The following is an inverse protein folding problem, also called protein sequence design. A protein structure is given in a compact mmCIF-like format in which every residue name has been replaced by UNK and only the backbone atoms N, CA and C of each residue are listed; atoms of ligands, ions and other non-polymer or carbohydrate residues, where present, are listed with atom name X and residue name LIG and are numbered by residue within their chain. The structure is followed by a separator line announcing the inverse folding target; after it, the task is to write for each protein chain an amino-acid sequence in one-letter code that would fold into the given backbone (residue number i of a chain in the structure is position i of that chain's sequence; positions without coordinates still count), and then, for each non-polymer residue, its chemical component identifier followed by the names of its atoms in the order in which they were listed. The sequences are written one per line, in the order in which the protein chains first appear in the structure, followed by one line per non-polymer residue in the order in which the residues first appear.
data_IF_801820404816
#
_entry.id   IF_801820404816
#
_cell.length_a   1.000
_cell.length_b   1.000
_cell.length_c   1.000
_cell.angle_alpha   90.00
_cell.angle_beta   90.00
_cell.angle_gamma   90.00
#
_symmetry.space_group_name_H-M   'P 1'
#
loop_
_entity.id
_entity.type
_entity.pdbx_description
1 polymer ?
#
# COMPACT_ATOMS: atom_id res chain seq x y z
N UNK A 1 2.02 -18.50 2.09
CA UNK A 1 2.17 -17.87 1.45
C UNK A 1 3.81 -17.61 -0.19
N UNK A 2 2.75 -17.26 -1.44
CA UNK A 2 4.01 -17.56 -2.52
C UNK A 2 4.54 -16.36 -3.27
N UNK A 3 5.67 -15.81 -2.10
CA UNK A 3 6.15 -14.18 -2.49
C UNK A 3 6.97 -14.43 -3.92
N UNK A 4 6.69 -13.67 -4.69
CA UNK A 4 6.63 -13.84 -6.22
C UNK A 4 7.35 -12.27 -6.48
N UNK A 5 7.77 -11.24 -5.82
CA UNK A 5 7.57 -10.14 -6.09
C UNK A 5 8.45 -9.71 -4.35
N UNK A 6 10.09 -9.09 -4.87
CA UNK A 6 10.34 -8.52 -3.86
C UNK A 6 9.80 -7.00 -3.43
N UNK A 7 9.74 -6.70 -2.25
CA UNK A 7 9.08 -5.49 -2.12
C UNK A 7 10.16 -4.46 -1.08
N UNK A 8 10.73 -3.49 -1.98
CA UNK A 8 11.48 -2.53 -1.28
C UNK A 8 11.00 -1.03 -0.74
N UNK A 9 11.63 -0.92 0.52
CA UNK A 9 10.33 0.50 1.16
C UNK A 9 11.69 1.28 1.20
N UNK A 10 11.41 2.56 0.49
CA UNK A 10 12.62 3.71 0.86
C UNK A 10 12.24 4.13 2.40
N UNK A 11 13.46 4.38 2.82
CA UNK A 11 13.57 4.98 4.42
C UNK A 11 12.39 5.86 4.28
N UNK A 12 12.11 7.40 3.66
CA UNK A 12 11.37 8.02 3.58
C UNK A 12 9.90 7.57 4.21
N UNK A 13 9.45 6.75 3.54
CA UNK A 13 8.30 5.87 3.21
C UNK A 13 8.40 5.02 4.73
N UNK A 14 9.43 4.21 5.47
CA UNK A 14 9.55 3.90 6.63
C UNK A 14 8.99 4.60 7.94
N UNK A 15 9.36 6.23 7.75
CA UNK A 15 9.23 7.10 8.47
C UNK A 15 7.86 7.64 8.42
N UNK A 16 7.02 7.51 7.52
CA UNK A 16 6.10 7.97 7.31
C UNK A 16 4.49 6.63 8.00
N UNK A 17 5.10 5.81 7.46
CA UNK A 17 4.67 4.26 8.35
C UNK A 17 4.75 4.38 9.98
N UNK A 18 5.47 5.10 10.40
CA UNK A 18 5.90 5.06 11.78
C UNK A 18 4.80 6.63 12.30
N UNK A 19 4.48 7.12 11.86
CA UNK A 19 3.65 8.75 11.91
C UNK A 19 2.16 8.03 11.98
N UNK A 20 2.20 6.88 11.63
CA UNK A 20 0.45 6.39 11.37
C UNK A 20 0.05 5.93 12.43
N UNK A 21 -1.54 6.09 12.70
CA UNK A 21 -2.17 5.64 13.90
C UNK A 21 -1.74 3.82 13.91
N UNK A 22 -2.07 3.52 14.89
CA UNK A 22 -1.25 1.75 14.90
C UNK A 22 -2.58 0.77 13.95
N UNK A 23 -3.90 1.30 14.18
CA UNK A 23 -4.72 0.45 13.31
C UNK A 23 -4.16 1.22 11.89
N UNK A 24 -3.90 2.32 10.88
CA UNK A 24 -3.87 2.23 10.31
C UNK A 24 -2.52 1.93 9.37
N UNK A 25 -1.54 2.26 10.09
CA UNK A 25 -0.41 1.53 9.91
C UNK A 25 -0.17 -0.29 9.81
N UNK A 26 -0.85 -1.02 10.36
CA UNK A 26 -1.40 -2.41 9.95
C UNK A 26 -2.11 -2.54 8.88
N UNK A 27 -2.98 -1.76 8.41
CA UNK A 27 -3.74 -2.08 7.03
C UNK A 27 -2.90 -2.02 5.80
N UNK A 28 -2.06 -0.37 6.41
CA UNK A 28 -1.09 -0.41 5.53
C UNK A 28 -0.24 -1.18 4.80
N UNK A 29 0.84 -1.92 6.03
CA UNK A 29 1.53 -3.37 5.76
C UNK A 29 1.01 -4.33 5.47
N UNK A 30 -0.84 -4.58 5.77
CA UNK A 30 -1.51 -5.85 4.77
C UNK A 30 -1.61 -5.48 3.38
N UNK A 31 -1.77 -4.14 3.28
CA UNK A 31 -1.53 -3.93 1.96
C UNK A 31 -0.20 -4.08 1.05
N UNK A 32 0.45 -3.46 1.67
CA UNK A 32 1.60 -3.68 1.06
C UNK A 32 2.13 -5.57 0.92
N UNK A 33 1.99 -6.41 2.32
CA UNK A 33 2.56 -7.80 1.84
C UNK A 33 1.66 -7.97 0.70
N UNK A 34 0.44 -7.68 -0.14
CA UNK A 34 -0.43 -8.28 -1.04
C UNK A 34 0.36 -8.20 -2.16
N UNK A 35 0.94 -6.63 -2.19
CA UNK A 35 2.01 -6.89 -3.53
C UNK A 35 2.96 -7.50 -3.89
N UNK A 36 3.62 -8.85 -2.74
CA UNK A 36 4.40 -10.17 -3.18
C UNK A 36 3.79 -10.60 -4.18
N UNK A 37 2.67 -11.19 -3.42
CA UNK A 37 1.73 -11.84 -4.63
C UNK A 37 1.55 -11.30 -5.55
N UNK A 38 0.43 -10.93 -5.88
CA UNK A 38 0.09 -9.65 -6.75
C UNK A 38 0.28 -8.36 -7.05
N UNK A 39 1.36 -7.49 -7.45
CA UNK A 39 1.58 -6.45 -7.84
C UNK A 39 0.47 -5.51 -8.15
N UNK A 40 -0.02 -6.24 -9.28
CA UNK A 40 -1.28 -5.00 -10.04
C UNK A 40 -2.95 -6.01 -9.66
N UNK A 41 -3.15 -5.81 -8.16
CA UNK A 41 -4.03 -5.57 -7.16
C UNK A 41 -5.06 -4.55 -8.15
N UNK A 42 -6.23 -4.97 -8.26
CA UNK A 42 -7.54 -4.43 -9.03
C UNK A 42 -7.86 -3.16 -7.97
N UNK A 43 -7.97 -2.50 -8.72
CA UNK A 43 -8.17 -0.68 -7.69
C UNK A 43 -6.86 -0.17 -7.58
N UNK A 44 -5.53 -0.72 -7.54
CA UNK A 44 -4.45 -0.38 -7.93
C UNK A 44 -4.30 1.02 -8.67
N UNK A 45 -4.31 2.20 -8.58
CA UNK A 45 -4.18 3.34 -9.69
C UNK A 45 -2.86 3.80 -9.57
N UNK A 46 -2.20 3.64 -10.94
CA UNK A 46 -0.75 3.81 -11.31
C UNK A 46 -0.77 5.54 -11.45
N UNK A 47 0.55 5.81 -10.51
CA UNK A 47 1.19 7.10 -10.83
C UNK A 47 1.33 7.51 -12.15
N UNK A 48 0.65 8.35 -12.79
CA UNK A 48 0.78 8.75 -14.02
C UNK A 48 1.87 10.00 -14.16
N UNK A 49 3.08 9.89 -15.10
CA UNK A 49 4.39 10.30 -14.98
C UNK A 49 5.53 9.51 -14.15
N UNK A 50 5.26 8.38 -13.65
CA UNK A 50 6.41 7.35 -12.95
C UNK A 50 6.26 6.05 -12.88
N UNK A 51 7.00 4.84 -13.68
CA UNK A 51 5.95 3.71 -13.15
C UNK A 51 6.39 2.98 -11.84
N UNK A 52 6.23 4.15 -11.01
CA UNK A 52 5.46 3.96 -9.54
C UNK A 52 3.77 3.63 -9.42
N UNK A 53 3.59 3.21 -8.22
CA UNK A 53 1.94 2.48 -7.72
C UNK A 53 1.48 3.50 -7.02
N UNK A 54 0.39 3.87 -6.92
CA UNK A 54 -0.61 4.15 -5.45
C UNK A 54 -1.46 3.58 -4.96
N UNK A 55 -1.65 2.72 -3.84
CA UNK A 55 -2.43 2.34 -3.06
C UNK A 55 -3.92 3.37 -2.19
N UNK A 56 -4.59 2.76 -3.13
CA UNK A 56 -5.47 3.45 -2.12
C UNK A 56 -6.56 3.01 -1.03
N UNK A 57 -6.61 4.09 -0.14
CA UNK A 57 -7.01 3.60 1.73
C UNK A 57 -8.63 3.70 1.09
N UNK A 58 -9.03 2.36 0.94
CA UNK A 58 -10.56 2.08 1.41
C UNK A 58 -11.52 3.62 2.18
N UNK A 59 -11.54 4.80 1.88
CA UNK A 59 -12.58 5.41 3.14
C UNK A 59 -13.96 4.94 2.47
N UNK A 60 -14.54 4.21 3.70
CA UNK A 60 -16.23 3.76 3.80
C UNK A 60 -16.78 4.83 3.20
N UNK A 61 -17.94 4.72 2.39
CA UNK A 61 -19.04 5.76 2.09
C UNK A 61 -19.62 6.37 3.64
N UNK A 62 -19.43 7.93 3.32
CA UNK A 62 -19.98 8.28 4.40
C UNK A 62 -21.34 8.31 4.34
N UNK A 63 -22.19 7.60 5.44
CA UNK A 63 -23.51 7.17 5.66
C UNK A 63 -23.68 8.65 6.65
N UNK A 64 -24.76 8.91 5.85
CA UNK A 64 -26.30 9.83 6.82
C UNK A 64 -26.10 12.07 6.54
#
# INVERSE_FOLDING_TARGET
MSERYSIEVRPAALRSLRKLDPPIARRVLAAIQRLADDPRLAGVKALVGSSARRLAGSAAPASR
#
